data_IF_996423697050
#
_entry.id   IF_996423697050
#
_cell.length_a   1.000
_cell.length_b   1.000
_cell.length_c   1.000
_cell.angle_alpha   90.00
_cell.angle_beta   90.00
_cell.angle_gamma   90.00
#
_symmetry.space_group_name_H-M   'P 1'
#
loop_
_entity.id
_entity.type
_entity.pdbx_description
1 polymer ?
#
# COMPACT_ATOMS: atom_id res chain seq x y z
N UNK A 1 37.45 -8.48 3.34
CA UNK A 1 37.15 -7.31 1.98
C UNK A 1 35.70 -8.27 1.07
N UNK A 2 34.38 -7.42 1.33
CA UNK A 2 33.44 -7.07 0.96
C UNK A 2 32.78 -6.11 0.51
N UNK A 3 33.04 -5.03 1.41
CA UNK A 3 32.18 -4.23 1.32
C UNK A 3 33.09 -3.37 0.02
N UNK A 4 32.03 -2.60 -0.39
CA UNK A 4 32.59 -1.78 -1.29
C UNK A 4 32.11 -1.83 -2.87
N UNK A 5 31.24 -2.38 -3.11
CA UNK A 5 30.20 -1.72 -4.47
C UNK A 5 29.45 -1.00 -4.23
N UNK A 6 29.51 0.29 -3.69
CA UNK A 6 29.28 1.52 -3.57
C UNK A 6 28.64 1.46 -4.89
N UNK A 7 27.13 1.76 -5.50
CA UNK A 7 26.53 1.90 -6.56
C UNK A 7 27.40 2.87 -6.99
N UNK A 8 28.16 2.99 -8.30
CA UNK A 8 28.76 3.89 -9.47
C UNK A 8 27.35 4.76 -9.56
N UNK A 9 26.36 4.62 -9.74
CA UNK A 9 24.91 5.45 -10.25
C UNK A 9 24.56 6.56 -8.77
N UNK A 10 24.26 7.25 -9.17
CA UNK A 10 23.51 8.73 -8.27
C UNK A 10 22.04 7.64 -8.20
N UNK A 11 21.67 8.11 -6.61
CA UNK A 11 20.92 7.53 -5.93
C UNK A 11 19.46 7.77 -7.27
N UNK A 12 19.49 8.81 -7.75
CA UNK A 12 18.43 9.64 -8.86
C UNK A 12 18.30 8.87 -10.10
N UNK A 13 19.79 7.96 -10.71
CA UNK A 13 19.18 7.69 -11.56
C UNK A 13 18.69 5.92 -11.42
N UNK A 14 19.49 5.14 -10.39
CA UNK A 14 18.93 4.15 -9.90
C UNK A 14 17.53 4.23 -9.62
N UNK A 15 16.81 5.25 -8.69
CA UNK A 15 15.25 5.53 -8.89
C UNK A 15 14.24 5.75 -10.07
N UNK A 16 15.73 6.22 -11.74
CA UNK A 16 14.86 6.58 -12.41
C UNK A 16 14.35 5.47 -13.02
N UNK A 17 15.61 4.61 -12.98
CA UNK A 17 15.61 2.51 -13.34
C UNK A 17 14.99 1.49 -13.00
N UNK A 18 14.66 2.00 -11.51
CA UNK A 18 14.89 0.30 -10.69
C UNK A 18 13.11 0.36 -11.16
N UNK A 19 11.86 1.21 -11.40
CA UNK A 19 10.79 0.43 -12.08
C UNK A 19 10.35 0.03 -13.96
N UNK A 20 11.51 0.17 -14.13
CA UNK A 20 11.93 -0.42 -15.20
C UNK A 20 12.00 -2.05 -15.57
N UNK A 21 13.00 -2.24 -14.34
CA UNK A 21 13.51 -3.01 -14.17
C UNK A 21 11.85 -4.40 -14.17
N UNK A 22 11.14 -3.88 -13.14
CA UNK A 22 9.96 -4.62 -12.41
C UNK A 22 8.69 -4.84 -13.86
N UNK A 23 9.24 -4.20 -14.78
CA UNK A 23 7.99 -4.07 -16.04
C UNK A 23 7.84 -5.88 -16.89
N UNK A 24 9.08 -7.03 -16.34
CA UNK A 24 8.97 -8.16 -17.19
C UNK A 24 8.54 -8.65 -15.89
N UNK A 25 8.49 -8.69 -14.82
CA UNK A 25 8.01 -9.18 -13.80
C UNK A 25 6.50 -8.94 -13.52
N UNK A 26 6.37 -7.82 -13.88
CA UNK A 26 4.65 -7.48 -13.76
C UNK A 26 3.84 -7.99 -14.99
N UNK A 27 4.53 -8.07 -16.09
CA UNK A 27 3.48 -8.98 -17.40
C UNK A 27 3.60 -9.92 -16.82
N UNK A 28 3.89 -10.53 -16.43
CA UNK A 28 4.23 -12.45 -16.04
C UNK A 28 2.95 -12.41 -15.37
N UNK A 29 2.80 -11.77 -14.29
CA UNK A 29 1.62 -11.52 -13.03
C UNK A 29 0.27 -10.64 -14.16
N UNK A 30 0.09 -10.93 -15.36
CA UNK A 30 -0.58 -9.76 -16.07
C UNK A 30 -0.86 -8.42 -15.95
N UNK A 31 0.15 -7.89 -14.81
CA UNK A 31 -0.31 -6.04 -14.82
C UNK A 31 1.27 -5.73 -15.83
N UNK A 32 0.64 -4.41 -16.16
CA UNK A 32 1.22 -2.90 -17.04
C UNK A 32 1.69 -2.24 -15.51
N UNK A 33 3.10 -1.99 -16.09
CA UNK A 33 3.84 -0.79 -15.19
C UNK A 33 3.66 0.95 -15.80
N UNK A 34 3.44 2.08 -16.07
CA UNK A 34 3.20 3.19 -16.30
C UNK A 34 3.88 4.06 -15.54
N UNK A 35 5.76 4.60 -15.64
CA UNK A 35 6.32 5.02 -15.03
C UNK A 35 6.26 6.76 -15.46
N UNK A 36 5.46 7.59 -14.54
CA UNK A 36 5.33 8.96 -14.78
C UNK A 36 6.01 10.10 -14.08
N UNK A 37 6.06 10.89 -14.43
CA UNK A 37 6.66 12.00 -13.62
C UNK A 37 7.10 12.21 -12.23
N UNK A 38 5.99 11.86 -11.25
CA UNK A 38 6.10 11.58 -9.72
C UNK A 38 5.49 10.06 -9.22
N UNK A 39 4.62 9.07 -10.32
CA UNK A 39 3.63 7.86 -9.70
C UNK A 39 4.31 7.09 -10.67
N UNK A 40 3.95 6.27 -10.18
CA UNK A 40 3.77 4.57 -11.00
C UNK A 40 2.71 3.98 -10.94
N UNK A 41 1.82 3.63 -12.05
CA UNK A 41 0.53 3.00 -12.04
C UNK A 41 0.86 1.38 -12.62
N UNK A 42 0.65 0.81 -11.56
CA UNK A 42 0.38 -1.16 -11.60
C UNK A 42 -1.00 -1.29 -12.00
N UNK A 43 -1.41 -1.67 -13.41
CA UNK A 43 -2.40 -1.57 -13.56
C UNK A 43 -2.90 -3.28 -14.28
N UNK A 44 -4.13 -3.71 -13.43
CA UNK A 44 -4.72 -4.86 -14.03
C UNK A 44 -6.32 -4.97 -14.51
N UNK A 45 -6.14 -5.19 -16.07
CA UNK A 45 -7.72 -4.86 -16.64
C UNK A 45 -7.65 -2.97 -16.48
N UNK A 46 -9.00 -2.84 -15.81
CA UNK A 46 -9.44 -1.54 -15.49
C UNK A 46 -9.02 -1.10 -13.93
N UNK A 47 -8.51 -2.03 -12.99
CA UNK A 47 -8.04 -1.91 -12.04
C UNK A 47 -6.67 -1.34 -11.45
N UNK A 48 -6.71 -0.01 -10.98
CA UNK A 48 -5.07 0.49 -11.49
C UNK A 48 -4.63 0.70 -9.72
N UNK A 49 -3.53 0.41 -9.11
CA UNK A 49 -3.08 0.90 -8.06
C UNK A 49 -1.51 2.12 -8.10
N UNK A 50 -2.05 3.36 -8.09
CA UNK A 50 -1.37 4.52 -8.34
C UNK A 50 -0.13 4.24 -7.01
N UNK A 51 1.11 4.37 -6.97
CA UNK A 51 1.79 4.81 -5.74
C UNK A 51 3.10 5.78 -6.22
N UNK A 52 3.62 6.41 -5.46
CA UNK A 52 4.70 7.52 -5.55
C UNK A 52 5.97 6.65 -6.06
N UNK A 53 6.61 7.50 -6.71
CA UNK A 53 7.93 7.06 -7.02
C UNK A 53 8.89 6.69 -6.23
N UNK A 54 8.81 7.84 -5.25
CA UNK A 54 9.38 7.61 -3.66
C UNK A 54 9.50 6.23 -2.82
N UNK A 55 8.21 5.26 -3.08
CA UNK A 55 7.64 3.90 -2.86
C UNK A 55 8.30 2.92 -3.44
N UNK A 56 9.07 3.42 -4.96
CA UNK A 56 9.49 2.08 -5.42
C UNK A 56 10.02 0.80 -5.14
N UNK A 57 10.59 1.17 -3.98
CA UNK A 57 11.05 0.02 -2.98
C UNK A 57 10.05 -1.13 -3.29
N UNK A 58 8.71 -1.31 -2.80
CA UNK A 58 7.62 -2.15 -2.42
C UNK A 58 6.51 -2.19 -3.86
N UNK A 59 7.70 -2.03 -4.95
CA UNK A 59 7.02 -2.57 -6.51
C UNK A 59 6.82 -3.80 -6.49
N UNK A 60 7.51 -4.68 -6.07
CA UNK A 60 7.88 -6.18 -6.19
C UNK A 60 6.50 -6.63 -5.46
N UNK A 61 6.21 -6.21 -3.88
CA UNK A 61 4.97 -6.87 -3.25
C UNK A 61 4.04 -6.27 -4.14
N UNK A 62 3.81 -5.02 -4.16
CA UNK A 62 2.60 -4.32 -5.04
C UNK A 62 2.12 -5.66 -6.34
N UNK A 63 3.33 -5.98 -6.92
CA UNK A 63 2.94 -6.53 -8.25
C UNK A 63 2.43 -8.03 -7.32
N UNK A 64 3.18 -8.74 -6.17
CA UNK A 64 3.06 -10.25 -5.85
C UNK A 64 1.37 -9.94 -5.54
N UNK A 65 1.21 -8.90 -4.62
CA UNK A 65 -0.28 -8.54 -3.89
C UNK A 65 -1.34 -7.57 -4.34
N UNK A 66 -0.83 -7.69 -5.98
CA UNK A 66 -1.91 -6.64 -6.45
C UNK A 66 -3.34 -6.61 -5.72
N UNK A 67 -3.77 -7.38 -6.18
CA UNK A 67 -5.42 -7.60 -5.47
C UNK A 67 -5.61 -6.94 -3.54
N UNK A 68 -4.65 -7.84 -2.72
CA UNK A 68 -4.59 -7.49 -1.76
C UNK A 68 -4.39 -5.35 -1.18
N UNK A 69 -3.29 -4.96 -2.10
CA UNK A 69 -3.52 -3.53 -1.60
C UNK A 69 -4.64 -2.91 -2.28
N UNK A 70 -5.16 -3.68 -3.74
CA UNK A 70 -5.83 -2.77 -4.65
C UNK A 70 -7.49 -2.77 -3.76
N UNK A 71 -8.09 -3.93 -3.02
CA UNK A 71 -9.20 -4.14 -2.15
C UNK A 71 -9.04 -3.78 -1.02
N UNK A 72 -7.75 -3.25 -0.59
CA UNK A 72 -7.68 -2.44 0.75
C UNK A 72 -8.95 -1.37 1.31
N UNK A 73 -9.16 -0.41 -0.10
CA UNK A 73 -9.86 1.05 0.02
C UNK A 73 -10.99 1.21 -1.19
N UNK A 74 -11.63 2.00 -1.11
CA UNK A 74 -12.63 2.02 -2.21
C UNK A 74 -11.67 2.51 -3.07
N UNK A 75 -12.06 2.32 -4.63
CA UNK A 75 -11.32 2.80 -5.65
C UNK A 75 -12.04 4.15 -5.78
N UNK A 76 -11.60 5.08 -6.82
CA UNK A 76 -12.46 6.03 -7.08
C UNK A 76 -12.57 6.26 -8.92
N UNK A 77 -13.20 6.24 -9.65
CA UNK A 77 -13.94 6.11 -11.27
C UNK A 77 -12.80 7.24 -11.45
N UNK A 78 -12.00 7.53 -12.97
CA UNK A 78 -11.19 8.11 -13.65
C UNK A 78 -10.75 7.83 -15.01
N UNK A 79 -11.31 8.28 -15.80
CA UNK A 79 -11.58 7.46 -17.20
C UNK A 79 -11.67 6.34 -17.46
N UNK A 80 -12.55 5.78 -17.12
CA UNK A 80 -13.09 4.20 -17.31
C UNK A 80 -12.21 3.26 -16.50
N UNK A 81 -10.97 3.86 -15.39
CA UNK A 81 -10.67 3.26 -14.92
C UNK A 81 -10.85 3.32 -13.08
N UNK A 82 -10.24 2.10 -11.83
CA UNK A 82 -11.11 2.41 -10.84
C UNK A 82 -9.55 2.36 -10.34
N UNK A 83 -9.29 3.31 -9.60
CA UNK A 83 -7.59 4.07 -9.02
C UNK A 83 -7.67 4.01 -7.75
N UNK A 84 -7.11 3.39 -7.36
CA UNK A 84 -6.53 3.46 -5.60
C UNK A 84 -4.83 4.11 -5.78
N UNK A 85 -5.24 5.61 -5.30
CA UNK A 85 -3.86 6.50 -5.20
C UNK A 85 -3.16 6.14 -3.93
N UNK A 86 -2.23 5.57 -3.83
CA UNK A 86 -1.27 5.95 -2.71
C UNK A 86 0.31 6.94 -3.30
N UNK A 87 -0.55 8.10 -4.02
CA UNK A 87 1.20 8.71 -4.45
C UNK A 87 1.15 9.80 -3.30
N UNK A 88 0.16 9.89 -2.77
CA UNK A 88 0.09 11.34 -1.84
C UNK A 88 -0.30 10.84 -0.80
N UNK A 89 -0.04 11.61 0.54
CA UNK A 89 -1.04 11.58 1.04
C UNK A 89 -2.01 11.83 1.06
N UNK A 90 -3.67 10.99 1.56
CA UNK A 90 -4.65 11.37 1.32
C UNK A 90 -5.30 10.33 2.11
N UNK A 91 -7.19 10.96 2.25
CA UNK A 91 -8.53 9.96 2.79
C UNK A 91 -8.58 8.82 2.08
N UNK A 92 -8.66 7.72 2.73
CA UNK A 92 -9.37 6.66 1.81
C UNK A 92 -10.56 6.40 2.44
N UNK A 93 -11.49 5.68 1.48
CA UNK A 93 -12.47 4.45 2.58
C UNK A 93 -11.87 3.08 2.50
N UNK A 94 -11.62 2.62 4.06
CA UNK A 94 -11.48 1.57 4.41
C UNK A 94 -12.81 0.15 4.22
N UNK A 95 -11.67 -0.72 2.64
CA UNK A 95 -12.97 -1.71 2.93
C UNK A 95 -13.92 -2.54 4.03
N UNK A 96 -14.87 -2.06 4.84
CA UNK A 96 -15.28 -2.76 5.64
C UNK A 96 -15.29 -2.16 6.91
N UNK A 97 -15.09 -0.58 6.91
CA UNK A 97 -14.91 0.27 7.96
C UNK A 97 -15.61 1.73 7.46
N UNK A 98 -16.82 1.75 8.22
CA UNK A 98 -17.48 2.51 8.28
C UNK A 98 -17.93 3.90 9.03
N UNK A 99 -16.85 3.89 9.58
CA UNK A 99 -17.02 5.43 10.87
C UNK A 99 -16.46 6.75 9.93
N UNK A 100 -15.56 6.65 9.33
CA UNK A 100 -14.48 7.72 8.61
C UNK A 100 -14.21 7.26 7.67
N UNK A 101 -13.31 8.43 6.75
CA UNK A 101 -12.24 8.09 6.06
C UNK A 101 -10.54 8.10 6.68
N UNK A 102 -10.15 7.52 6.51
CA UNK A 102 -8.53 7.15 6.73
C UNK A 102 -7.57 8.46 6.33
N UNK A 103 -6.12 8.85 6.97
CA UNK A 103 -5.46 9.17 6.20
C UNK A 103 -4.27 8.35 5.90
N UNK A 104 -3.75 7.78 4.69
CA UNK A 104 -2.72 7.40 4.70
C UNK A 104 -1.62 7.53 4.21
N UNK A 105 -0.25 8.02 4.53
CA UNK A 105 0.71 8.88 4.02
C UNK A 105 1.30 7.96 2.80
N UNK A 106 0.56 6.61 2.98
CA UNK A 106 1.06 5.68 1.63
C UNK A 106 -0.05 4.46 1.66
N UNK A 107 0.42 3.25 1.92
CA UNK A 107 -0.40 2.01 1.35
C UNK A 107 -1.20 2.02 3.06
N UNK A 108 -2.73 1.64 2.50
CA UNK A 108 -3.31 1.13 3.67
C UNK A 108 -3.42 -0.63 3.99
N UNK A 109 -3.21 -0.75 4.78
CA UNK A 109 -3.68 -2.04 5.21
C UNK A 109 -5.37 -2.39 5.27
N UNK A 110 -5.78 -3.59 4.51
CA UNK A 110 -7.09 -4.25 4.36
C UNK A 110 -7.74 -4.33 5.96
N UNK A 111 -8.96 -4.16 6.36
CA UNK A 111 -9.45 -4.15 7.65
C UNK A 111 -9.27 -5.59 8.19
N UNK A 112 -9.17 -6.83 7.55
CA UNK A 112 -9.23 -7.93 7.42
C UNK A 112 -8.08 -8.55 8.39
N UNK A 113 -7.18 -7.82 8.01
CA UNK A 113 -5.39 -8.08 8.65
C UNK A 113 -5.50 -7.62 10.12
N UNK A 114 -6.02 -6.46 10.07
CA UNK A 114 -6.42 -5.82 11.35
C UNK A 114 -7.30 -6.89 12.22
N UNK A 115 -8.44 -7.19 11.94
CA UNK A 115 -9.18 -8.28 12.50
C UNK A 115 -8.39 -9.40 12.89
N UNK A 116 -7.66 -9.61 12.53
CA UNK A 116 -6.56 -10.81 12.56
C UNK A 116 -6.03 -11.23 14.15
N UNK A 117 -5.28 -9.57 14.01
CA UNK A 117 -4.44 -9.06 15.05
C UNK A 117 -5.50 -9.19 16.56
N UNK A 118 -6.89 -8.77 16.76
CA UNK A 118 -7.46 -9.04 17.41
C UNK A 118 -8.01 -10.04 18.20
N UNK A 119 -7.88 -11.41 16.73
CA UNK A 119 -8.53 -12.63 17.04
C UNK A 119 -7.14 -13.16 17.69
N UNK A 120 -5.92 -13.03 17.52
CA UNK A 120 -4.82 -13.67 18.22
C UNK A 120 -4.91 -13.00 19.36
N UNK A 121 -5.10 -11.77 19.83
CA UNK A 121 -4.41 -11.57 20.76
C UNK A 121 -5.71 -11.37 21.63
N UNK A 122 -6.69 -12.07 21.16
CA UNK A 122 -8.14 -12.19 22.10
C UNK A 122 -8.34 -11.07 22.90
N UNK A 123 -7.91 -9.93 22.34
CA UNK A 123 -8.71 -8.28 22.70
C UNK A 123 -10.09 -8.73 23.61
N UNK A 124 -10.18 -8.22 24.81
CA UNK A 124 -11.98 -8.10 25.22
C UNK A 124 -12.08 -6.79 26.17
N UNK A 125 -13.49 -5.86 26.29
CA UNK A 125 -13.82 -5.57 27.43
C UNK A 125 -12.59 -4.99 28.25
N UNK A 126 -12.86 -3.81 28.52
CA UNK A 126 -11.77 -3.11 29.65
C UNK A 126 -10.04 -3.49 29.53
N UNK A 127 -9.92 -4.15 28.33
CA UNK A 127 -8.26 -4.22 28.27
C UNK A 127 -7.21 -3.06 27.78
N UNK A 128 -6.11 -2.99 28.45
CA UNK A 128 -5.30 -1.80 28.00
C UNK A 128 -4.72 -2.48 26.21
N UNK A 129 -4.65 -1.84 25.27
CA UNK A 129 -4.05 -2.33 24.16
C UNK A 129 -2.61 -0.83 24.01
N UNK A 130 -1.44 -1.53 23.66
CA UNK A 130 -0.01 -0.94 23.37
C UNK A 130 0.05 -1.39 22.00
N UNK A 131 -0.44 -0.37 20.84
CA UNK A 131 -0.28 -0.91 19.34
C UNK A 131 1.52 0.01 19.24
N UNK A 132 2.03 -0.75 18.39
CA UNK A 132 3.31 0.15 17.82
C UNK A 132 3.68 -0.10 16.24
N UNK A 133 2.22 -0.03 15.70
CA UNK A 133 1.92 -0.29 14.85
C UNK A 133 1.97 1.01 13.63
N UNK A 134 2.29 0.83 12.54
CA UNK A 134 2.98 2.56 11.30
C UNK A 134 1.52 2.58 10.76
N UNK A 135 0.51 2.30 10.61
CA UNK A 135 -1.03 2.48 9.89
C UNK A 135 -1.48 3.59 10.30
N UNK A 136 -0.97 4.59 10.13
CA UNK A 136 -1.97 6.08 10.53
C UNK A 136 -2.77 5.82 11.72
N UNK A 137 -2.90 5.22 12.80
CA UNK A 137 -3.69 4.67 13.88
C UNK A 137 -4.86 3.70 13.62
N UNK A 138 -4.69 3.26 12.46
CA UNK A 138 -5.68 3.00 12.25
C UNK A 138 -5.91 1.44 12.74
N UNK A 139 -5.22 0.71 13.27
CA UNK A 139 -5.23 -0.47 13.97
C UNK A 139 -5.31 0.01 15.26
N UNK A 140 -4.94 0.92 15.80
CA UNK A 140 -5.60 1.39 17.21
C UNK A 140 -6.98 2.14 17.45
N UNK A 141 -7.43 2.64 16.58
CA UNK A 141 -8.75 3.34 16.37
C UNK A 141 -9.49 1.61 16.54
N UNK A 142 -9.17 0.73 15.71
CA UNK A 142 -10.11 -0.55 15.56
C UNK A 142 -10.27 -1.10 17.17
N UNK A 143 -8.89 -1.04 17.37
CA UNK A 143 -8.97 -2.13 18.61
C UNK A 143 -9.15 -0.90 19.99
N UNK A 144 -9.41 -0.06 19.99
CA UNK A 144 -10.49 0.85 20.69
C UNK A 144 -12.00 0.57 20.91
N UNK A 145 -12.30 0.76 19.28
CA UNK A 145 -13.58 0.27 19.39
C UNK A 145 -13.83 -0.91 20.11
N UNK A 146 -12.81 -2.11 19.88
CA UNK A 146 -12.60 -3.54 20.21
C UNK A 146 -12.98 -3.54 21.78
N UNK A 147 -12.10 -2.71 22.61
CA UNK A 147 -11.87 -2.93 24.27
C UNK A 147 -13.07 -1.63 24.68
N UNK A 148 -13.70 -1.06 24.07
CA UNK A 148 -14.48 0.09 24.84
C UNK A 148 -13.38 0.81 25.18
#
# INVERSE_FOLDING_TARGET
MKKVLKSLLPASIVRLALPMLFKPIAKRNGLNIDVRANCIDITKGINTIRVSRTHAVYLQDNINSFDYYFSAVIPFQHLGRNIVDYSTPRYHDVVGFKAFPILFPSFSEPLITATQYMDFASLSEGMTVLDLGAYSGFTSIIFSQAVG
#
